data_IF_086637989549
#
_entry.id   IF_086637989549
#
_cell.length_a   1.000
_cell.length_b   1.000
_cell.length_c   1.000
_cell.angle_alpha   90.00
_cell.angle_beta   90.00
_cell.angle_gamma   90.00
#
_symmetry.space_group_name_H-M   'P 1'
#
loop_
_entity.id
_entity.type
_entity.pdbx_description
1 polymer ?
#
# COMPACT_ATOMS: atom_id res chain seq x y z
N UNK A 1 -8.72 -0.27 -28.13
CA UNK A 1 -7.53 -1.66 -27.15
C UNK A 1 -8.07 -2.85 -27.33
N UNK A 2 -7.88 -3.67 -27.56
CA UNK A 2 -7.68 -5.40 -27.50
C UNK A 2 -7.29 -6.04 -26.12
N UNK A 3 -5.78 -5.61 -26.21
CA UNK A 3 -5.02 -6.20 -25.08
C UNK A 3 -4.46 -4.49 -24.34
N UNK A 4 -4.90 -5.02 -22.96
CA UNK A 4 -4.58 -3.96 -21.92
C UNK A 4 -3.77 -4.32 -20.93
N UNK A 5 -2.66 -3.94 -20.50
CA UNK A 5 -1.79 -4.63 -19.60
C UNK A 5 -1.31 -3.94 -18.71
N UNK A 6 -1.87 -3.69 -17.11
CA UNK A 6 -1.46 -3.02 -16.23
C UNK A 6 -0.67 -4.10 -15.07
N UNK A 7 0.24 -3.50 -14.74
CA UNK A 7 1.32 -3.81 -13.95
C UNK A 7 0.96 -3.37 -12.34
N UNK A 8 1.23 -3.88 -11.16
CA UNK A 8 0.31 -3.59 -9.83
C UNK A 8 1.74 -4.02 -8.99
N UNK A 9 2.41 -3.12 -8.19
CA UNK A 9 3.30 -3.82 -7.56
C UNK A 9 2.96 -4.61 -6.33
N UNK A 10 1.22 -4.44 -5.92
CA UNK A 10 1.05 -5.97 -4.89
C UNK A 10 -0.64 -6.16 -5.21
N UNK A 11 -0.97 -7.46 -4.75
CA UNK A 11 -1.83 -8.08 -4.78
C UNK A 11 -2.99 -6.82 -4.22
N UNK A 12 -2.89 -6.27 -3.17
CA UNK A 12 -3.64 -5.29 -2.58
C UNK A 12 -3.96 -4.51 -3.72
N UNK A 13 -3.28 -3.83 -4.67
CA UNK A 13 -3.60 -3.05 -5.33
C UNK A 13 -4.13 -3.47 -7.01
N UNK A 14 -4.13 -4.96 -7.34
CA UNK A 14 -5.01 -5.24 -7.91
C UNK A 14 -6.24 -5.55 -7.66
N UNK A 15 -6.44 -5.97 -6.39
CA UNK A 15 -7.88 -6.05 -5.75
C UNK A 15 -8.34 -4.84 -6.07
N UNK A 16 -7.86 -3.67 -5.76
CA UNK A 16 -8.59 -2.19 -5.93
C UNK A 16 -8.71 -1.91 -6.84
N UNK A 17 -7.97 -1.85 -8.16
CA UNK A 17 -7.60 -1.74 -9.77
C UNK A 17 -8.71 -2.72 -10.24
N UNK A 18 -8.89 -3.86 -10.24
CA UNK A 18 -10.17 -5.12 -10.65
C UNK A 18 -11.19 -4.21 -9.97
N UNK A 19 -11.53 -3.63 -8.69
CA UNK A 19 -12.67 -3.02 -8.32
C UNK A 19 -13.41 -2.30 -8.76
N UNK A 20 -12.34 -0.98 -9.13
CA UNK A 20 -12.81 0.29 -9.40
C UNK A 20 -12.69 0.01 -10.87
N UNK A 21 -12.54 -1.05 -11.79
CA UNK A 21 -12.40 -1.35 -13.43
C UNK A 21 -13.76 -2.32 -13.59
N UNK A 22 -14.08 -2.64 -12.46
CA UNK A 22 -14.86 -3.54 -13.01
C UNK A 22 -16.33 -3.21 -13.66
N UNK A 23 -16.85 -2.07 -13.72
CA UNK A 23 -17.40 -1.67 -14.95
C UNK A 23 -16.99 -1.66 -16.56
N UNK A 24 -15.85 -1.93 -16.68
CA UNK A 24 -15.55 -2.02 -17.96
C UNK A 24 -15.83 -4.18 -18.05
N UNK A 25 -16.01 -4.20 -17.27
CA UNK A 25 -16.03 -5.83 -17.38
C UNK A 25 -17.21 -6.70 -18.10
N UNK A 26 -18.13 -5.81 -19.47
CA UNK A 26 -18.97 -6.28 -19.99
C UNK A 26 -18.14 -5.94 -21.18
N UNK A 27 -17.25 -4.87 -21.43
CA UNK A 27 -16.36 -4.81 -22.82
C UNK A 27 -14.92 -5.51 -22.43
N UNK A 28 -14.33 -6.02 -21.68
CA UNK A 28 -13.24 -6.66 -21.74
C UNK A 28 -13.27 -7.88 -20.55
N UNK A 29 -12.51 -8.55 -20.47
CA UNK A 29 -12.29 -9.84 -19.77
C UNK A 29 -11.00 -9.72 -18.54
N UNK A 30 -11.61 -9.80 -17.24
CA UNK A 30 -10.53 -8.95 -16.34
C UNK A 30 -9.64 -10.04 -16.03
N UNK A 31 -8.73 -10.09 -16.54
CA UNK A 31 -7.60 -11.40 -15.78
C UNK A 31 -6.52 -10.86 -14.38
N UNK A 32 -7.21 -11.16 -13.69
CA UNK A 32 -6.21 -11.04 -12.32
C UNK A 32 -5.08 -11.89 -12.02
N UNK A 33 -4.84 -13.45 -12.83
CA UNK A 33 -4.35 -14.36 -12.12
C UNK A 33 -3.77 -15.00 -13.68
N UNK A 34 -2.42 -15.91 -13.41
CA UNK A 34 -2.14 -16.71 -14.75
C UNK A 34 -3.13 -18.19 -15.66
N UNK A 35 -4.06 -18.40 -14.24
CA UNK A 35 -4.93 -19.56 -14.43
C UNK A 35 -6.23 -19.22 -14.93
N UNK A 36 -6.66 -17.61 -15.28
CA UNK A 36 -7.98 -17.33 -15.99
C UNK A 36 -7.90 -17.44 -17.82
N UNK A 37 -8.85 -17.84 -18.18
CA UNK A 37 -8.91 -17.84 -19.67
C UNK A 37 -8.95 -16.44 -19.90
N UNK A 38 -8.22 -16.29 -21.37
CA UNK A 38 -7.39 -15.09 -22.07
C UNK A 38 -8.96 -15.21 -23.08
N UNK A 39 -9.87 -13.90 -23.29
CA UNK A 39 -10.84 -13.51 -24.39
C UNK A 39 -10.36 -13.06 -25.30
N UNK A 40 -10.97 -12.43 -26.26
CA UNK A 40 -10.81 -11.69 -27.29
C UNK A 40 -10.40 -10.07 -26.73
N UNK A 41 -10.97 -9.75 -25.97
CA UNK A 41 -10.60 -8.00 -25.17
C UNK A 41 -10.11 -8.71 -24.07
N UNK A 42 -8.78 -7.98 -23.66
CA UNK A 42 -8.40 -8.37 -22.21
C UNK A 42 -8.24 -7.29 -21.52
N UNK A 43 -8.50 -7.16 -20.12
CA UNK A 43 -7.87 -6.22 -18.94
C UNK A 43 -7.25 -6.81 -17.91
N UNK A 44 -5.49 -7.39 -18.38
CA UNK A 44 -4.60 -7.73 -17.57
C UNK A 44 -4.57 -7.16 -16.57
N UNK A 45 -4.72 -7.16 -15.12
CA UNK A 45 -3.83 -6.68 -14.10
C UNK A 45 -3.21 -7.51 -13.45
N UNK A 46 -1.96 -7.49 -13.37
CA UNK A 46 -1.14 -8.86 -12.91
C UNK A 46 0.08 -8.31 -11.92
N UNK A 47 0.69 -8.54 -11.27
CA UNK A 47 2.13 -8.37 -10.89
C UNK A 47 3.26 -8.82 -11.57
N UNK A 48 4.66 -8.32 -11.76
CA UNK A 48 5.32 -8.21 -12.42
C UNK A 48 6.05 -9.78 -13.34
N UNK A 49 5.92 -10.47 -12.11
CA UNK A 49 6.69 -12.09 -12.22
C UNK A 49 4.89 -12.81 -12.55
N UNK A 50 3.61 -12.10 -12.66
CA UNK A 50 2.18 -13.34 -13.44
C UNK A 50 2.69 -12.83 -14.43
N UNK A 51 3.28 -11.27 -14.96
CA UNK A 51 3.05 -11.19 -15.95
C UNK A 51 4.34 -11.48 -17.46
N UNK A 52 5.06 -12.32 -16.70
CA UNK A 52 5.81 -13.59 -17.12
C UNK A 52 5.89 -14.76 -17.47
N UNK A 53 4.48 -15.03 -16.74
CA UNK A 53 4.03 -16.26 -17.04
C UNK A 53 2.51 -16.45 -17.67
N UNK A 54 2.45 -15.28 -18.23
CA UNK A 54 0.87 -15.16 -18.77
C UNK A 54 1.85 -14.56 -20.44
N UNK A 55 2.67 -14.09 -20.96
CA UNK A 55 3.14 -13.16 -21.97
C UNK A 55 3.08 -14.88 -23.26
N UNK A 56 3.23 -15.75 -22.51
CA UNK A 56 3.62 -16.68 -23.39
C UNK A 56 1.93 -17.11 -24.27
N UNK A 57 1.51 -16.90 -23.47
CA UNK A 57 0.05 -17.28 -23.70
C UNK A 57 -0.94 -15.91 -24.80
N UNK A 58 -0.04 -14.95 -24.94
CA UNK A 58 -1.15 -13.78 -25.77
C UNK A 58 0.09 -13.64 -26.89
N UNK A 59 -0.75 -13.03 -27.87
CA UNK A 59 0.15 -12.79 -29.22
C UNK A 59 0.53 -11.14 -28.94
N UNK A 60 -0.52 -10.03 -28.56
CA UNK A 60 -0.09 -8.96 -28.66
C UNK A 60 -0.37 -8.41 -27.27
N UNK A 61 -0.09 -6.77 -27.42
CA UNK A 61 -0.27 -5.91 -26.42
C UNK A 61 -0.76 -4.46 -26.69
N UNK A 62 -1.67 -3.85 -26.63
CA UNK A 62 -1.90 -2.41 -27.61
C UNK A 62 -1.26 -1.17 -26.53
N UNK A 63 -1.82 -1.67 -25.08
CA UNK A 63 -1.63 -0.45 -23.92
C UNK A 63 -0.30 -1.07 -22.78
N UNK A 64 0.15 -0.81 -22.29
CA UNK A 64 1.20 -0.81 -21.31
C UNK A 64 1.47 -0.35 -20.18
N UNK A 65 0.55 -0.31 -19.09
CA UNK A 65 0.37 0.71 -18.07
C UNK A 65 1.47 0.00 -16.42
N UNK A 66 2.07 0.93 -16.15
CA UNK A 66 3.17 0.75 -14.87
C UNK A 66 3.06 1.61 -13.71
N UNK A 67 2.37 1.04 -12.69
CA UNK A 67 1.82 1.83 -11.63
C UNK A 67 3.43 1.77 -11.12
N UNK A 68 3.57 2.84 -9.90
CA UNK A 68 4.94 3.12 -9.54
C UNK A 68 6.46 2.57 -10.52
N UNK A 69 6.30 3.04 -11.38
CA UNK A 69 7.40 2.65 -12.08
C UNK A 69 9.13 3.26 -11.98
N UNK A 70 8.88 4.11 -11.10
CA UNK A 70 10.57 4.48 -10.48
C UNK A 70 11.06 3.26 -9.70
N UNK A 71 10.09 2.18 -9.26
CA UNK A 71 10.72 1.17 -9.09
C UNK A 71 11.53 0.20 -9.97
N UNK A 72 11.55 0.01 -11.53
CA UNK A 72 12.26 -0.24 -12.60
C UNK A 72 13.72 0.54 -12.15
N UNK A 73 13.85 1.29 -11.95
CA UNK A 73 15.27 2.14 -11.51
C UNK A 73 16.07 1.88 -10.26
N UNK A 74 15.22 0.93 -9.21
CA UNK A 74 15.76 0.35 -8.04
C UNK A 74 17.52 -0.54 -8.16
N UNK A 75 18.25 0.11 -7.53
CA UNK A 75 19.53 -0.73 -7.76
C UNK A 75 19.63 -1.64 -7.12
N UNK A 76 19.07 -1.68 -5.73
CA UNK A 76 19.10 -2.61 -4.59
C UNK A 76 18.60 -4.44 -5.34
N UNK A 77 19.60 -4.99 -5.42
CA UNK A 77 19.44 -6.86 -5.45
C UNK A 77 17.54 -7.16 -5.16
N UNK A 78 16.70 -6.91 -5.42
CA UNK A 78 15.31 -6.95 -5.10
C UNK A 78 14.54 -7.68 -6.56
N UNK A 79 14.28 -9.10 -6.00
CA UNK A 79 13.82 -10.49 -7.15
C UNK A 79 12.20 -9.61 -7.24
N UNK A 80 11.82 -8.49 -7.28
CA UNK A 80 10.70 -7.92 -7.62
C UNK A 80 11.08 -6.48 -8.85
N UNK A 81 12.68 -5.98 -8.49
CA UNK A 81 12.94 -5.44 -9.58
C UNK A 81 13.72 -5.77 -10.47
N UNK A 82 14.06 -6.96 -10.42
CA UNK A 82 14.32 -7.53 -11.77
C UNK A 82 13.11 -8.34 -12.23
N UNK A 83 12.03 -9.37 -11.79
CA UNK A 83 11.15 -9.50 -12.74
C UNK A 83 10.29 -8.14 -13.21
N UNK A 84 10.12 -7.07 -12.76
CA UNK A 84 9.62 -6.04 -13.40
C UNK A 84 10.88 -5.57 -14.42
N UNK A 85 11.85 -5.44 -14.54
CA UNK A 85 12.67 -4.75 -15.56
C UNK A 85 12.77 -6.18 -16.98
N UNK A 86 12.74 -7.54 -16.35
CA UNK A 86 12.48 -8.40 -17.15
C UNK A 86 11.00 -8.28 -18.03
N UNK A 87 9.96 -8.20 -17.19
CA UNK A 87 8.97 -8.16 -17.92
C UNK A 87 8.58 -6.77 -19.36
N UNK A 88 9.38 -5.54 -18.62
CA UNK A 88 9.31 -4.59 -19.18
C UNK A 88 10.07 -5.22 -20.24
N UNK A 89 11.39 -5.25 -20.59
CA UNK A 89 11.74 -5.92 -21.13
C UNK A 89 11.06 -7.04 -23.05
N UNK A 90 10.55 -8.07 -22.39
CA UNK A 90 9.52 -8.68 -22.83
C UNK A 90 8.71 -8.54 -23.40
N UNK A 91 7.90 -7.16 -22.69
CA UNK A 91 6.47 -6.56 -23.14
C UNK A 91 6.93 -5.64 -24.43
N UNK A 92 8.25 -4.64 -24.27
CA UNK A 92 8.48 -3.82 -24.89
C UNK A 92 8.52 -4.75 -26.81
N UNK A 93 8.71 -5.86 -26.66
CA UNK A 93 8.59 -6.74 -28.18
C UNK A 93 7.21 -6.57 -29.32
N UNK A 94 6.24 -6.16 -28.15
CA UNK A 94 4.58 -5.91 -28.79
C UNK A 94 4.85 -4.47 -29.41
N UNK A 95 5.41 -3.86 -28.58
CA UNK A 95 5.57 -2.11 -29.09
C UNK A 95 4.29 -1.51 -28.60
N UNK A 96 4.16 -2.02 -27.66
CA UNK A 96 2.74 -1.26 -26.72
C UNK A 96 2.67 0.40 -26.57
N UNK A 97 1.63 1.16 -26.79
CA UNK A 97 1.32 2.15 -25.93
C UNK A 97 1.82 1.90 -24.62
N UNK A 98 2.84 3.43 -24.02
CA UNK A 98 3.36 3.24 -23.24
C UNK A 98 2.65 4.07 -21.82
N UNK A 99 1.78 4.12 -20.62
CA UNK A 99 1.79 4.87 -19.74
C UNK A 99 2.48 4.56 -18.61
N UNK A 100 3.18 5.17 -18.07
CA UNK A 100 4.24 4.96 -16.73
C UNK A 100 3.17 6.17 -15.87
N UNK A 101 3.02 5.58 -14.56
CA UNK A 101 2.40 5.96 -13.47
C UNK A 101 3.44 6.27 -12.29
N UNK A 102 3.71 7.59 -11.82
CA UNK A 102 4.86 7.54 -10.65
C UNK A 102 4.63 8.75 -9.68
N UNK A 103 4.58 8.51 -8.60
CA UNK A 103 5.08 9.70 -7.46
C UNK A 103 6.02 10.39 -7.30
N UNK A 104 5.92 11.54 -7.30
CA UNK A 104 7.34 12.09 -6.79
C UNK A 104 8.84 11.99 -7.34
N UNK A 105 8.66 12.12 -8.96
CA UNK A 105 9.74 11.85 -9.98
C UNK A 105 10.03 13.20 -10.26
N UNK A 106 11.67 13.58 -10.00
CA UNK A 106 11.56 14.78 -10.52
C UNK A 106 12.08 14.78 -12.09
N UNK A 107 12.90 13.63 -12.60
CA UNK A 107 13.62 13.66 -13.89
C UNK A 107 13.52 12.16 -13.97
N UNK A 108 13.28 11.84 -15.56
CA UNK A 108 13.67 10.56 -16.20
C UNK A 108 14.86 10.69 -17.33
N UNK A 109 15.58 9.50 -17.59
CA UNK A 109 16.71 9.68 -17.81
C UNK A 109 16.67 10.35 -19.39
N UNK A 110 17.46 10.88 -20.03
CA UNK A 110 17.05 11.66 -20.86
C UNK A 110 17.52 10.28 -22.19
N UNK A 111 18.14 9.58 -22.20
CA UNK A 111 18.20 8.31 -22.85
C UNK A 111 17.60 7.22 -23.17
N UNK A 112 16.41 7.10 -21.69
CA UNK A 112 14.89 6.33 -21.77
C UNK A 112 14.13 7.07 -22.23
N UNK A 113 13.62 8.59 -22.22
CA UNK A 113 12.99 8.87 -23.01
C UNK A 113 12.99 9.35 -24.36
N UNK A 114 14.87 9.41 -25.00
CA UNK A 114 14.61 8.75 -26.55
C UNK A 114 14.24 7.95 -26.95
N UNK A 115 15.02 7.10 -26.18
CA UNK A 115 14.76 5.10 -26.33
C UNK A 115 13.29 4.59 -26.60
N UNK A 116 11.91 5.12 -26.11
CA UNK A 116 11.01 4.92 -25.67
C UNK A 116 9.77 5.90 -25.92
N UNK A 117 10.20 7.09 -26.57
CA UNK A 117 9.64 8.32 -27.33
C UNK A 117 8.42 8.68 -26.50
N UNK A 118 9.08 9.05 -25.21
CA UNK A 118 8.19 9.29 -23.81
C UNK A 118 8.21 10.71 -23.83
N UNK A 119 6.52 11.13 -23.58
CA UNK A 119 6.63 13.06 -22.97
C UNK A 119 6.06 12.47 -21.63
N UNK A 120 7.04 13.20 -20.67
CA UNK A 120 7.17 13.51 -19.17
C UNK A 120 6.10 14.61 -19.06
N UNK A 121 5.36 14.33 -18.49
CA UNK A 121 4.18 15.33 -17.39
C UNK A 121 4.25 15.16 -15.66
N UNK A 122 4.91 16.53 -15.51
CA UNK A 122 4.85 16.86 -14.06
C UNK A 122 3.65 17.05 -13.19
N UNK A 123 2.79 17.03 -12.51
CA UNK A 123 2.10 17.62 -11.80
C UNK A 123 2.40 18.10 -10.62
N UNK A 124 2.02 19.09 -9.98
CA UNK A 124 1.78 19.79 -8.58
C UNK A 124 0.55 19.57 -7.88
N UNK A 125 -0.43 18.92 -8.49
CA UNK A 125 -1.58 19.15 -8.14
C UNK A 125 -1.92 18.64 -6.90
N UNK A 126 -2.02 18.55 -5.58
CA UNK A 126 -2.20 18.07 -4.49
C UNK A 126 -3.69 17.99 -4.19
N UNK A 127 -4.81 16.72 -4.21
CA UNK A 127 -5.79 16.80 -3.89
C UNK A 127 -6.26 17.39 -2.52
N UNK A 128 -5.33 17.01 -1.33
CA UNK A 128 -4.92 17.70 -0.05
C UNK A 128 -3.87 18.50 0.32
N UNK A 129 -4.54 19.55 1.12
CA UNK A 129 -3.35 20.43 1.80
C UNK A 129 -2.93 19.76 3.30
N UNK A 130 -1.76 19.49 3.02
CA UNK A 130 -1.02 18.70 4.22
C UNK A 130 -0.59 19.90 4.82
N UNK A 131 -0.48 19.75 6.23
CA UNK A 131 0.22 20.75 7.86
C UNK A 131 1.46 19.59 8.17
N UNK A 132 2.57 19.76 8.15
CA UNK A 132 3.62 19.10 8.49
C UNK A 132 4.06 20.08 9.68
N UNK A 133 3.86 18.91 11.11
CA UNK A 133 4.62 20.01 12.39
C UNK A 133 5.92 18.86 12.61
N UNK A 134 6.93 19.36 12.69
CA UNK A 134 8.07 18.59 13.64
C UNK A 134 7.76 18.86 14.94
N UNK A 135 7.90 17.53 15.56
CA UNK A 135 7.98 17.44 17.78
C UNK A 135 9.17 17.03 18.00
N UNK A 136 9.42 18.13 18.06
CA UNK A 136 11.45 17.92 19.25
C UNK A 136 10.57 16.69 20.50
N UNK A 137 12.06 15.67 20.59
CA UNK A 137 12.40 15.27 21.77
C UNK A 137 13.54 15.25 21.92
N UNK A 138 13.73 14.56 23.46
CA UNK A 138 15.07 14.33 24.02
C UNK A 138 15.36 13.49 24.48
N UNK A 139 14.31 12.17 24.74
CA UNK A 139 14.54 10.40 25.00
C UNK A 139 13.60 9.76 24.24
N UNK A 140 13.84 8.67 24.14
CA UNK A 140 13.00 7.58 23.82
C UNK A 140 11.46 7.91 24.34
N UNK A 141 11.36 8.01 25.84
CA UNK A 141 10.10 7.93 26.67
C UNK A 141 9.63 9.44 26.37
N UNK A 142 10.54 10.08 25.88
CA UNK A 142 9.49 11.64 25.89
C UNK A 142 8.93 11.60 24.32
N UNK A 143 9.65 10.74 23.62
CA UNK A 143 9.15 10.86 21.95
C UNK A 143 7.69 9.56 22.27
N UNK A 144 7.48 8.54 23.01
CA UNK A 144 6.33 7.86 23.38
C UNK A 144 5.54 8.51 23.83
N UNK A 145 5.46 9.28 25.04
CA UNK A 145 4.74 10.29 25.84
C UNK A 145 4.08 10.98 24.88
N UNK A 146 4.87 12.45 24.23
CA UNK A 146 3.98 12.87 23.32
C UNK A 146 3.71 12.20 22.05
N UNK A 147 3.94 10.84 21.89
CA UNK A 147 3.08 9.64 20.94
C UNK A 147 1.64 9.77 21.09
N UNK A 148 1.48 9.23 22.68
CA UNK A 148 -0.13 9.03 23.33
C UNK A 148 -0.68 10.57 23.32
N UNK A 149 0.08 11.21 23.82
CA UNK A 149 -0.79 13.02 24.11
C UNK A 149 -1.28 12.96 22.85
N UNK A 150 -0.38 13.08 21.97
CA UNK A 150 -0.97 12.94 20.53
C UNK A 150 -2.55 12.09 20.11
N UNK A 151 -1.79 10.79 20.18
CA UNK A 151 -3.24 10.29 19.87
C UNK A 151 -4.49 10.15 20.73
N UNK A 152 -3.99 10.56 21.72
CA UNK A 152 -5.68 11.34 22.53
C UNK A 152 -5.86 12.57 22.12
N UNK A 153 -5.54 13.32 22.14
CA UNK A 153 -5.78 14.62 21.57
C UNK A 153 -6.97 14.49 19.96
N UNK A 154 -6.15 13.64 19.44
CA UNK A 154 -6.52 13.73 17.82
C UNK A 154 -8.06 13.19 18.17
N UNK A 155 -9.13 13.38 16.99
CA UNK A 155 -10.31 13.72 17.28
C UNK A 155 -10.68 12.33 15.81
N UNK A 156 -9.88 12.84 14.64
CA UNK A 156 -10.02 12.02 13.56
C UNK A 156 -9.43 10.66 13.36
N UNK A 157 -9.27 9.98 12.44
CA UNK A 157 -8.51 8.51 12.17
C UNK A 157 -7.22 8.77 11.59
N UNK A 158 -6.44 8.31 12.36
CA UNK A 158 -4.67 8.32 12.81
C UNK A 158 -4.07 7.21 12.01
N UNK A 159 -2.98 7.70 11.15
CA UNK A 159 -2.10 6.26 10.86
C UNK A 159 -0.95 6.53 12.09
N UNK A 160 -0.07 5.67 12.30
CA UNK A 160 0.91 5.82 12.90
C UNK A 160 1.97 5.14 12.05
N UNK A 161 3.27 5.12 11.55
CA UNK A 161 3.88 4.71 11.07
C UNK A 161 5.05 4.27 11.77
N UNK A 162 5.30 3.01 12.24
CA UNK A 162 6.14 2.34 12.67
C UNK A 162 7.24 1.56 11.91
N UNK A 163 8.33 0.91 12.68
CA UNK A 163 9.70 0.53 11.84
C UNK A 163 9.57 -0.88 11.28
N UNK A 164 8.69 -1.53 12.50
CA UNK A 164 8.47 -3.17 12.60
C UNK A 164 6.95 -3.48 12.87
N UNK A 165 6.73 -4.73 12.67
CA UNK A 165 5.47 -5.33 13.51
C UNK A 165 5.67 -5.64 14.92
N UNK A 166 6.59 -5.56 15.68
CA UNK A 166 7.03 -6.03 17.04
C UNK A 166 7.15 -4.65 18.09
N UNK A 167 6.64 -3.40 17.22
CA UNK A 167 7.62 -2.10 17.66
C UNK A 167 6.12 -1.26 17.52
N UNK A 168 5.03 -2.02 16.95
CA UNK A 168 3.12 -1.66 16.51
C UNK A 168 2.69 -2.46 17.74
N UNK A 169 3.30 -3.66 17.85
CA UNK A 169 2.73 -4.09 19.33
C UNK A 169 2.78 -3.67 20.67
N UNK A 170 4.10 -3.26 20.62
CA UNK A 170 4.58 -2.49 21.61
C UNK A 170 3.95 -1.35 22.42
N UNK A 171 3.68 -0.55 21.17
CA UNK A 171 3.14 0.63 20.93
C UNK A 171 1.84 1.01 21.61
N UNK A 172 1.18 -0.33 20.44
CA UNK A 172 -0.28 -0.64 21.20
C UNK A 172 -0.91 -0.87 22.38
N UNK A 173 0.26 -1.89 23.05
CA UNK A 173 -0.29 -2.55 24.51
C UNK A 173 0.01 -1.79 25.36
N UNK A 174 0.89 -0.81 25.13
CA UNK A 174 1.73 0.59 26.21
C UNK A 174 0.11 1.54 26.41
N UNK A 175 -0.42 1.74 24.59
CA UNK A 175 -1.39 3.16 24.70
C UNK A 175 -2.84 2.45 25.31
N UNK A 176 -3.06 1.55 25.01
CA UNK A 176 -4.21 0.59 25.83
C UNK A 176 -4.03 0.92 27.63
N UNK A 177 -2.99 0.66 27.79
CA UNK A 177 -2.55 0.75 29.46
C UNK A 177 -2.81 1.89 30.00
N UNK A 178 -2.38 3.11 29.67
CA UNK A 178 -3.21 4.17 29.42
C UNK A 178 -4.50 4.65 29.47
N UNK A 179 -5.15 3.94 28.06
CA UNK A 179 -5.66 4.89 27.47
C UNK A 179 -6.75 4.10 26.92
N UNK A 180 -7.41 2.97 27.83
CA UNK A 180 -8.31 2.33 27.55
C UNK A 180 -9.35 2.15 27.58
N UNK A 181 -10.27 1.85 26.33
CA UNK A 181 -11.95 2.36 26.34
C UNK A 181 -12.70 1.78 27.34
N UNK A 182 -13.47 2.95 27.96
CA UNK A 182 -14.19 2.33 28.90
C UNK A 182 -15.53 1.14 28.17
N UNK A 183 -16.16 1.34 27.01
CA UNK A 183 -16.73 0.56 26.24
C UNK A 183 -15.87 -0.45 24.98
N UNK A 184 -15.92 -1.45 25.35
CA UNK A 184 -14.87 -2.09 24.38
C UNK A 184 -16.14 -2.98 23.17
N UNK A 185 -15.22 -2.52 21.92
CA UNK A 185 -16.07 -2.87 20.57
C UNK A 185 -15.83 -4.09 20.17
N UNK A 186 -16.78 -4.57 19.42
CA UNK A 186 -16.84 -6.25 19.02
C UNK A 186 -17.10 -5.78 17.70
N UNK A 187 -15.83 -6.92 16.92
CA UNK A 187 -15.87 -6.93 15.15
C UNK A 187 -16.71 -8.35 14.87
N UNK A 188 -16.97 -8.75 13.41
CA UNK A 188 -17.04 -9.77 13.19
C UNK A 188 -16.14 -10.85 13.08
N UNK A 189 -14.96 -10.20 12.38
CA UNK A 189 -13.83 -11.05 12.50
C UNK A 189 -13.06 -11.89 13.76
N UNK A 190 -13.91 -11.39 14.58
CA UNK A 190 -13.54 -12.62 16.18
C UNK A 190 -13.93 -13.95 16.22
N UNK A 191 -15.25 -13.83 16.03
CA UNK A 191 -15.59 -15.14 15.27
C UNK A 191 -14.45 -16.10 14.53
N UNK A 192 -14.18 -15.94 13.63
CA UNK A 192 -13.07 -16.38 13.15
C UNK A 192 -12.14 -16.60 13.38
N UNK A 193 -11.39 -15.22 13.84
CA UNK A 193 -10.03 -15.43 14.99
C UNK A 193 -10.48 -16.91 16.15
N UNK A 194 -11.60 -16.90 16.94
CA UNK A 194 -11.93 -17.82 18.05
C UNK A 194 -11.76 -19.48 16.99
N UNK A 195 -12.26 -19.46 16.11
CA UNK A 195 -12.36 -20.77 15.18
C UNK A 195 -11.04 -21.28 14.98
N UNK A 196 -9.93 -20.14 14.37
CA UNK A 196 -9.30 -20.71 13.51
C UNK A 196 -7.82 -20.32 14.40
N UNK A 197 -7.57 -19.35 15.26
CA UNK A 197 -6.53 -18.96 15.68
C UNK A 197 -6.54 -19.19 17.13
N UNK A 198 -7.25 -18.39 17.98
CA UNK A 198 -6.99 -18.49 19.22
C UNK A 198 -8.14 -17.30 19.78
N UNK A 199 -8.97 -17.88 20.90
CA UNK A 199 -9.72 -16.80 21.66
C UNK A 199 -8.89 -15.58 22.59
N UNK A 200 -7.91 -16.16 22.68
CA UNK A 200 -6.84 -14.92 23.54
C UNK A 200 -5.95 -14.48 22.51
N UNK A 201 -6.17 -14.29 21.70
CA UNK A 201 -5.13 -13.78 20.80
C UNK A 201 -5.41 -12.43 20.90
N UNK A 202 -3.69 -11.58 21.02
CA UNK A 202 -3.57 -10.31 21.47
C UNK A 202 -4.29 -9.30 20.44
N UNK A 203 -4.94 -9.36 19.15
CA UNK A 203 -4.97 -8.58 18.08
C UNK A 203 -6.82 -7.83 18.63
N UNK A 204 -7.36 -9.50 19.10
CA UNK A 204 -9.00 -9.12 19.62
C UNK A 204 -8.65 -7.75 20.72
N UNK A 205 -7.91 -8.25 21.67
CA UNK A 205 -7.93 -6.58 22.54
C UNK A 205 -7.30 -5.16 21.78
N UNK A 206 -6.29 -5.15 20.90
CA UNK A 206 -6.35 -4.07 20.01
C UNK A 206 -7.34 -3.85 19.72
N UNK A 207 -7.93 -3.69 19.07
CA UNK A 207 -9.53 -4.17 18.39
C UNK A 207 -10.78 -3.94 19.03
N UNK A 208 -10.55 -4.20 19.89
CA UNK A 208 -11.71 -3.53 21.19
C UNK A 208 -11.55 -2.22 21.86
N UNK A 209 -10.21 -1.90 21.34
CA UNK A 209 -10.23 -0.32 21.97
C UNK A 209 -9.70 0.33 20.91
N UNK A 210 -10.11 0.11 19.84
CA UNK A 210 -10.76 0.91 19.06
C UNK A 210 -8.98 0.89 17.69
N UNK A 211 -7.98 0.10 18.09
CA UNK A 211 -6.78 0.29 17.28
C UNK A 211 -6.22 -0.81 16.26
N UNK A 212 -6.24 -0.51 15.39
CA UNK A 212 -5.73 -1.60 14.41
C UNK A 212 -3.94 -2.15 14.31
N UNK A 213 -3.89 -3.07 13.82
CA UNK A 213 -2.15 -3.59 13.25
C UNK A 213 -2.25 -3.76 12.18
N UNK A 214 -1.74 -2.73 11.36
CA UNK A 214 -1.24 -3.45 9.90
C UNK A 214 0.63 -3.44 9.81
N UNK A 215 0.36 -4.93 9.29
CA UNK A 215 1.74 -5.28 9.28
C UNK A 215 1.61 -6.16 8.13
N UNK A 216 2.60 -6.91 7.68
CA UNK A 216 2.51 -8.51 6.71
C UNK A 216 2.94 -9.56 7.60
N UNK A 217 2.61 -10.09 8.42
CA UNK A 217 2.45 -11.11 9.31
C UNK A 217 1.49 -11.35 9.79
N UNK A 218 0.10 -10.69 9.71
CA UNK A 218 -1.15 -10.95 9.69
C UNK A 218 -1.41 -11.75 8.71
N UNK A 219 -2.37 -12.61 8.78
CA UNK A 219 -3.47 -13.18 7.12
C UNK A 219 -3.90 -11.59 6.53
N UNK A 220 -4.03 -12.09 5.09
CA UNK A 220 -4.48 -10.94 4.54
C UNK A 220 -6.14 -10.21 4.53
N UNK A 221 -6.59 -11.69 4.86
CA UNK A 221 -8.30 -11.07 5.32
C UNK A 221 -8.00 -10.45 6.48
N UNK A 222 -7.09 -10.57 8.11
CA UNK A 222 -7.82 -9.87 9.07
C UNK A 222 -6.65 -8.55 8.32
N UNK A 223 -5.95 -8.50 7.75
CA UNK A 223 -5.39 -6.98 7.21
C UNK A 223 -6.58 -6.34 6.99
N UNK A 224 -7.09 -6.79 6.10
CA UNK A 224 -8.38 -6.14 4.82
C UNK A 224 -9.45 -5.99 5.96
N UNK A 225 -10.03 -6.43 6.82
CA UNK A 225 -10.94 -6.13 8.03
C UNK A 225 -10.38 -5.09 8.48
N UNK A 226 -9.34 -4.86 9.17
CA UNK A 226 -9.03 -3.81 9.84
C UNK A 226 -8.91 -2.88 9.09
N UNK A 227 -8.37 -2.39 8.06
CA UNK A 227 -8.26 -1.54 6.72
C UNK A 227 -10.09 -0.52 6.61
N UNK A 228 -11.07 -2.11 6.37
CA UNK A 228 -12.47 -1.64 6.29
C UNK A 228 -13.38 -0.99 7.63
N UNK A 229 -12.92 -1.68 9.06
CA UNK A 229 -13.10 -0.93 10.44
C UNK A 229 -12.52 0.49 10.78
N UNK A 230 -11.18 0.25 9.99
CA UNK A 230 -11.03 1.79 10.03
C UNK A 230 -11.57 3.08 8.72
N UNK A 231 -12.10 2.31 7.77
CA UNK A 231 -12.80 3.19 6.84
C UNK A 231 -13.55 3.41 6.92
N UNK A 232 -14.27 2.61 7.90
CA UNK A 232 -15.71 2.95 8.43
C UNK A 232 -15.87 3.38 9.82
N UNK A 233 -14.81 4.33 9.99
CA UNK A 233 -14.37 4.87 11.51
C UNK A 233 -14.46 4.22 12.83
N UNK A 234 -14.78 2.96 12.52
CA UNK A 234 -15.01 2.01 13.79
C UNK A 234 -13.27 1.65 14.51
N UNK A 235 -12.35 1.84 14.05
CA UNK A 235 -11.05 2.04 14.65
C UNK A 235 -10.60 3.63 13.82
N UNK A 236 -10.12 4.20 15.30
CA UNK A 236 -9.74 5.39 15.53
C UNK A 236 -8.21 5.30 15.19
N UNK A 237 -7.44 3.96 15.15
CA UNK A 237 -5.97 4.32 15.26
C UNK A 237 -5.40 3.16 14.24
N UNK A 238 -4.56 3.25 13.33
CA UNK A 238 -3.99 1.79 13.05
C UNK A 238 -2.76 2.28 13.33
N UNK A 239 -1.78 1.60 14.22
CA UNK A 239 -0.29 0.95 13.71
C UNK A 239 0.27 0.41 12.67
N UNK A 240 0.78 0.89 11.41
CA UNK A 240 1.41 0.27 10.50
C UNK A 240 3.04 0.03 10.07
N UNK A 241 2.89 -0.70 9.36
CA UNK A 241 4.38 -0.74 9.06
C UNK A 241 4.55 -0.07 7.11
N UNK A 242 5.93 -0.13 6.37
CA UNK A 242 5.50 -0.11 5.22
C UNK A 242 4.75 -0.59 4.63
N UNK A 243 3.80 -2.04 4.93
CA UNK A 243 2.95 -2.48 3.86
C UNK A 243 1.36 -1.97 3.41
N UNK A 244 1.25 -0.75 4.63
CA UNK A 244 0.40 0.06 4.83
C UNK A 244 0.28 1.20 3.53
N UNK A 245 2.21 1.30 3.14
CA UNK A 245 2.17 2.41 2.50
C UNK A 245 2.51 2.45 0.95
N UNK A 246 2.15 0.58 0.88
CA UNK A 246 2.21 0.34 -0.48
C UNK A 246 0.98 -0.11 -0.96
N UNK A 247 0.24 1.10 -1.10
CA UNK A 247 -1.38 1.03 -2.09
C UNK A 247 -2.50 0.42 -1.47
N UNK A 248 -2.81 1.20 -0.41
CA UNK A 248 -3.96 1.41 0.39
C UNK A 248 -4.83 2.91 0.87
N UNK A 249 -6.01 2.74 0.27
CA UNK A 249 -6.02 3.42 0.03
C UNK A 249 -7.15 3.88 1.86
N UNK A 250 -7.02 5.23 2.03
CA UNK A 250 -7.66 5.34 3.51
C UNK A 250 -7.94 6.62 4.26
N UNK A 251 -8.84 6.71 4.97
CA UNK A 251 -9.57 7.82 5.55
C UNK A 251 -8.43 8.76 6.48
N UNK A 252 -7.69 8.57 6.05
CA UNK A 252 -6.59 8.81 7.45
C UNK A 252 -6.30 10.55 7.09
N UNK A 253 -6.99 11.46 8.68
CA UNK A 253 -6.94 12.88 8.67
C UNK A 253 -5.30 12.97 8.82
N UNK A 254 -4.77 11.84 9.91
CA UNK A 254 -3.81 12.62 10.44
C UNK A 254 -2.61 11.11 10.09
N UNK A 255 -1.45 11.77 9.82
CA UNK A 255 -0.49 10.52 9.91
C UNK A 255 0.76 11.35 10.72
N UNK A 256 1.27 10.36 11.72
CA UNK A 256 2.22 10.47 12.65
C UNK A 256 3.47 8.87 12.34
N UNK A 257 4.44 9.80 11.48
CA UNK A 257 5.72 9.15 11.61
C UNK A 257 6.57 9.22 12.57
N UNK A 258 6.74 7.78 13.42
CA UNK A 258 7.12 7.93 14.61
C UNK A 258 8.68 7.33 14.40
N UNK A 259 8.82 6.33 13.71
CA UNK A 259 10.35 6.02 13.08
C UNK A 259 10.26 6.39 12.05
N UNK A 260 11.96 7.01 12.01
CA UNK A 260 12.67 7.38 10.75
C UNK A 260 13.21 6.41 9.92
N UNK A 261 12.98 5.06 10.31
CA UNK A 261 13.37 3.54 9.69
C UNK A 261 12.31 2.51 9.46
N UNK A 262 12.93 1.44 8.40
CA UNK A 262 12.15 0.87 7.90
C UNK A 262 13.30 -0.64 7.93
N UNK A 263 12.66 -0.99 8.95
CA UNK A 263 13.23 -1.96 9.73
C UNK A 263 14.78 -1.45 10.43
N UNK A 264 15.84 -1.53 9.45
CA UNK A 264 17.30 -0.63 9.93
C UNK A 264 17.34 0.05 9.34
N UNK A 265 17.30 0.09 7.92
CA UNK A 265 17.65 1.36 6.60
C UNK A 265 16.51 2.62 7.31
N UNK A 266 17.44 3.87 7.21
CA UNK A 266 16.33 4.99 7.23
C UNK A 266 15.42 4.90 5.46
N UNK A 267 14.38 5.20 6.39
CA UNK A 267 13.54 5.66 5.58
C UNK A 267 13.98 6.86 4.31
N UNK A 268 13.91 6.35 2.86
CA UNK A 268 13.73 7.10 1.85
C UNK A 268 13.21 8.72 1.79
N UNK A 269 13.38 9.95 1.37
CA UNK A 269 12.43 10.56 0.85
C UNK A 269 11.11 10.01 0.38
N UNK A 270 11.45 9.29 -0.37
CA UNK A 270 10.21 8.52 -1.27
C UNK A 270 9.40 7.52 0.08
N UNK A 271 9.61 7.25 0.43
CA UNK A 271 9.33 6.54 1.35
C UNK A 271 8.33 7.44 2.84
N UNK A 272 9.10 8.41 2.85
CA UNK A 272 8.45 9.81 3.39
C UNK A 272 7.56 10.09 2.77
N UNK A 273 7.35 10.78 1.46
CA UNK A 273 6.46 11.32 0.64
C UNK A 273 5.08 10.11 0.15
N UNK A 274 5.35 8.98 0.21
CA UNK A 274 4.74 7.98 0.17
C UNK A 274 3.88 7.59 1.47
N UNK A 275 4.59 7.89 3.18
CA UNK A 275 4.02 7.77 3.66
C UNK A 275 3.14 9.34 4.28
N UNK A 276 3.56 10.07 3.85
CA UNK A 276 2.95 11.16 4.23
C UNK A 276 1.54 11.60 3.13
N UNK A 277 1.24 11.15 2.28
CA UNK A 277 0.89 10.61 1.32
C UNK A 277 -0.81 10.01 1.62
N UNK A 278 -0.81 8.90 2.69
CA UNK A 278 -1.61 8.46 3.39
C UNK A 278 -2.52 9.44 4.61
N UNK A 279 -2.21 10.74 4.30
CA UNK A 279 -3.26 11.85 4.80
C UNK A 279 -4.53 12.73 4.31
N UNK A 280 -5.38 12.31 4.32
CA UNK A 280 -6.05 12.89 3.01
C UNK A 280 -7.56 12.77 3.25
#
# INVERSE_FOLDING_TARGET
>A
YENIMIIQPTLALIDETRRKLRHYSDYYNIVVNTHQEIGEKNLFILTSERVLDILPKIDDIDLFIIDEFYKIANSKLDDRVSHLNIAFYKVMKFKPQLLFLTPVVENISEDFIRKYDIQFYKTEYSLVNQKIKHIPYESEEEKEEKLFQLLNEFSEPTIVYVRSPKRSEILAKKYIEQFSLKKKKSFPVFEWIDENISSNWILKKYLENGIGLHNGQYPRHIVNSQLDYFNNGDLKIIFATTSLIEGVNSIAKNVVIYDMFKGTNKITYFDFNNIKGRAG
#
